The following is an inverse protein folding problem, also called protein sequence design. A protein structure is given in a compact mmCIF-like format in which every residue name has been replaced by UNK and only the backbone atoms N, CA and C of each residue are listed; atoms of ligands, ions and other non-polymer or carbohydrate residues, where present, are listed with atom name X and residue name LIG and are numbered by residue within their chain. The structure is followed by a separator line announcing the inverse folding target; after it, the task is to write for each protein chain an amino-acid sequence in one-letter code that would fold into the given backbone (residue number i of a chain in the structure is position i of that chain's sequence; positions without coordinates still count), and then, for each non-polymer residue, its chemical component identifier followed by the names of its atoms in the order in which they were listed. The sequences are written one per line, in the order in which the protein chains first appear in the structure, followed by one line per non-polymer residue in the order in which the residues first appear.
data_IF_703003522511
#
_entry.id   IF_703003522511
#
_cell.length_a   1.000
_cell.length_b   1.000
_cell.length_c   1.000
_cell.angle_alpha   90.00
_cell.angle_beta   90.00
_cell.angle_gamma   90.00
#
_symmetry.space_group_name_H-M   'P 1'
#
loop_
_entity.id
_entity.type
_entity.pdbx_description
1 polymer ?
#
# COMPACT_ATOMS: atom_id res chain seq x y z
N UNK A 1 22.71 10.11 -19.40
CA UNK A 1 21.61 8.95 -19.06
C UNK A 1 21.45 7.96 -20.28
N UNK A 2 21.98 6.61 -20.25
CA UNK A 2 21.02 5.48 -21.21
C UNK A 2 19.92 5.60 -21.61
N UNK A 3 19.14 5.94 -22.84
CA UNK A 3 17.91 5.79 -22.88
C UNK A 3 17.32 4.66 -22.32
N UNK A 4 17.51 3.67 -22.10
CA UNK A 4 17.07 2.56 -21.12
C UNK A 4 16.50 3.24 -19.90
N UNK A 5 17.85 3.63 -19.06
CA UNK A 5 17.72 4.36 -17.62
C UNK A 5 16.73 5.51 -17.98
N UNK A 6 16.48 6.30 -18.85
CA UNK A 6 15.31 7.02 -18.51
C UNK A 6 13.90 6.73 -19.12
N UNK A 7 13.81 5.42 -19.86
CA UNK A 7 12.73 4.66 -20.35
C UNK A 7 12.03 4.04 -18.58
N UNK A 8 13.22 3.55 -18.19
CA UNK A 8 12.68 2.86 -17.04
C UNK A 8 12.20 3.75 -15.84
N UNK A 9 12.85 5.35 -15.32
CA UNK A 9 12.67 6.08 -14.63
C UNK A 9 11.23 6.60 -15.06
N UNK A 10 11.02 6.91 -16.32
CA UNK A 10 9.85 7.81 -16.55
C UNK A 10 8.74 7.21 -16.53
N UNK A 11 9.15 5.27 -16.44
CA UNK A 11 7.16 4.52 -16.92
C UNK A 11 7.35 4.32 -14.87
N UNK A 12 8.45 4.33 -14.54
CA UNK A 12 8.68 4.04 -12.78
C UNK A 12 7.82 4.77 -11.85
N UNK A 13 8.46 6.31 -12.71
CA UNK A 13 7.58 7.77 -12.01
C UNK A 13 6.02 7.17 -12.10
N UNK A 14 5.22 7.28 -13.77
CA UNK A 14 3.86 7.30 -13.88
C UNK A 14 3.25 6.41 -12.91
N UNK A 15 4.03 4.84 -13.33
CA UNK A 15 3.58 3.87 -12.44
C UNK A 15 3.01 4.05 -10.66
N UNK A 16 4.23 4.73 -10.27
CA UNK A 16 4.48 4.43 -8.78
C UNK A 16 3.36 5.77 -8.32
N UNK A 17 2.41 6.87 -8.89
CA UNK A 17 1.72 7.57 -8.58
C UNK A 17 0.16 6.76 -8.45
N UNK A 18 -0.11 5.90 -9.66
CA UNK A 18 -1.21 4.83 -9.61
C UNK A 18 -0.84 3.84 -8.04
N UNK A 19 0.19 3.17 -8.37
CA UNK A 19 0.76 2.25 -7.10
C UNK A 19 0.33 2.97 -5.54
N UNK A 20 0.78 4.33 -5.88
CA UNK A 20 0.42 4.90 -4.48
C UNK A 20 -0.78 5.39 -3.88
N UNK A 21 -2.00 5.48 -5.03
CA UNK A 21 -2.73 5.62 -4.57
C UNK A 21 -4.12 4.35 -4.37
N UNK A 22 -3.43 3.16 -4.49
CA UNK A 22 -3.88 1.89 -4.57
C UNK A 22 -3.44 1.80 -2.87
N UNK A 23 -1.94 1.97 -2.43
CA UNK A 23 -1.68 1.41 -0.92
C UNK A 23 -2.08 3.00 0.03
N UNK A 24 -2.32 3.72 -0.44
CA UNK A 24 -3.54 4.49 0.45
C UNK A 24 -4.68 4.04 0.73
N UNK A 25 -5.36 3.76 -0.66
CA UNK A 25 -6.50 3.41 -0.31
C UNK A 25 -6.92 1.79 0.48
N UNK A 26 -5.75 1.22 0.56
CA UNK A 26 -5.49 -0.15 1.52
C UNK A 26 -5.58 0.36 2.67
N UNK A 27 -4.99 1.21 2.95
CA UNK A 27 -4.46 2.18 4.67
C UNK A 27 -5.96 2.43 5.22
N UNK A 28 -6.66 3.05 4.29
CA UNK A 28 -7.68 4.07 4.58
C UNK A 28 -8.95 3.16 4.66
N UNK A 29 -8.73 2.11 3.84
CA UNK A 29 -10.07 1.00 4.07
C UNK A 29 -9.93 -0.07 5.46
N UNK A 30 -8.94 0.29 6.15
CA UNK A 30 -8.70 -0.41 7.45
C UNK A 30 -9.80 0.18 8.55
N UNK A 31 -10.47 -0.47 8.98
CA UNK A 31 -12.02 -0.45 10.01
C UNK A 31 -10.83 0.87 11.03
N UNK A 32 -11.63 1.99 11.14
CA UNK A 32 -11.51 2.84 11.98
C UNK A 32 -11.46 2.17 13.68
N UNK A 33 -12.51 0.98 13.91
CA UNK A 33 -12.10 0.39 15.36
C UNK A 33 -10.97 -0.06 15.29
N UNK A 34 -10.32 -0.64 14.93
CA UNK A 34 -8.65 -1.12 14.54
C UNK A 34 -8.09 -0.29 15.52
N UNK A 35 -7.80 0.54 14.86
CA UNK A 35 -7.49 1.94 15.64
C UNK A 35 -7.79 2.47 16.72
N UNK A 36 -8.63 2.36 17.19
CA UNK A 36 -9.52 2.96 18.30
C UNK A 36 -9.75 1.35 19.22
N UNK A 37 -9.56 0.31 19.18
CA UNK A 37 -9.06 -1.18 19.80
C UNK A 37 -7.25 -0.99 19.93
N UNK A 38 -6.71 -0.83 18.79
CA UNK A 38 -5.22 -0.44 19.73
C UNK A 38 -4.91 0.50 20.37
N UNK A 39 -6.10 1.64 20.32
CA UNK A 39 -5.47 2.42 21.26
C UNK A 39 -6.00 2.07 22.82
N UNK A 40 -6.94 1.51 23.02
CA UNK A 40 -7.82 1.28 24.21
C UNK A 40 -7.05 0.23 24.63
N UNK A 41 -5.95 -0.73 23.91
CA UNK A 41 -5.00 -1.74 24.50
C UNK A 41 -3.77 -0.87 25.10
N UNK A 42 -4.00 0.34 24.43
CA UNK A 42 -2.43 0.94 24.96
C UNK A 42 -1.02 0.17 24.15
N UNK A 43 -1.30 -0.43 23.03
CA UNK A 43 -0.57 -0.81 22.04
C UNK A 43 0.79 0.53 21.33
N UNK A 44 1.74 -0.40 21.56
CA UNK A 44 2.62 1.06 21.42
C UNK A 44 2.46 0.74 19.31
N UNK A 45 2.83 1.95 18.73
CA UNK A 45 2.97 2.12 17.44
C UNK A 45 3.44 1.13 16.36
N UNK A 46 4.68 0.87 17.09
CA UNK A 46 5.39 0.22 15.81
C UNK A 46 4.02 -1.28 15.96
N UNK A 47 3.82 -1.69 17.41
CA UNK A 47 3.24 -3.27 17.10
C UNK A 47 1.74 -2.82 16.05
N UNK A 48 1.01 -1.65 16.61
CA UNK A 48 -0.30 -0.98 15.89
C UNK A 48 -0.59 -1.08 14.31
N UNK A 49 1.06 -0.72 13.94
CA UNK A 49 0.87 -0.64 12.49
C UNK A 49 1.40 -2.09 11.94
N UNK A 50 3.01 -2.76 12.83
CA UNK A 50 2.98 -3.63 11.87
C UNK A 50 2.12 -5.49 12.48
N UNK A 51 1.62 -5.00 13.19
CA UNK A 51 0.07 -6.34 13.96
C UNK A 51 -1.12 -6.36 13.23
N UNK A 52 -1.27 -5.18 12.99
CA UNK A 52 -2.79 -5.20 13.19
C UNK A 52 -3.37 -4.35 11.53
N UNK A 53 -2.75 -3.20 11.61
CA UNK A 53 -2.71 -1.81 10.27
C UNK A 53 -2.53 -2.66 8.98
N UNK A 54 -1.35 -2.64 9.25
CA UNK A 54 -0.19 -3.16 7.71
C UNK A 54 -0.43 -4.58 6.96
N UNK A 55 -1.12 -5.69 8.18
CA UNK A 55 -1.61 -6.72 7.21
C UNK A 55 -2.78 -7.06 7.16
N UNK A 56 -3.64 -6.49 7.61
CA UNK A 56 -5.42 -6.01 7.22
C UNK A 56 -5.48 -5.09 5.53
N UNK A 57 -4.43 -3.85 5.56
CA UNK A 57 -3.92 -3.15 4.62
C UNK A 57 -3.60 -4.29 3.30
N UNK A 58 -2.35 -4.56 3.58
CA UNK A 58 -1.75 -5.62 2.45
C UNK A 58 -2.85 -6.12 1.61
N UNK A 59 -3.67 -6.92 2.32
CA UNK A 59 -4.33 -8.03 2.23
C UNK A 59 -5.74 -7.47 1.77
N UNK A 60 -6.21 -6.13 1.71
CA UNK A 60 -7.08 -5.37 0.64
C UNK A 60 -6.21 -5.13 -0.56
N UNK A 61 -4.99 -4.60 -0.07
CA UNK A 61 -3.83 -3.71 -1.27
C UNK A 61 -3.72 -5.11 -2.65
N UNK A 62 -3.24 -5.82 -2.02
CA UNK A 62 -2.67 -7.22 -2.66
C UNK A 62 -3.46 -7.84 -4.17
N UNK A 63 -5.03 -7.97 -4.29
CA UNK A 63 -5.82 -8.30 -4.94
C UNK A 63 -5.96 -7.04 -6.13
N UNK A 64 -5.64 -5.50 -5.85
CA UNK A 64 -5.34 -5.05 -6.46
C UNK A 64 -4.35 -4.56 -7.31
N UNK A 65 -3.69 -4.46 -6.57
CA UNK A 65 -2.02 -4.90 -7.30
C UNK A 65 -1.51 -6.18 -8.40
N UNK A 66 -2.23 -6.88 -8.50
CA UNK A 66 -2.47 -8.18 -9.00
C UNK A 66 -3.41 -7.46 -10.29
N UNK A 67 -4.31 -7.12 -10.20
CA UNK A 67 -5.14 -6.75 -11.41
C UNK A 67 -4.17 -5.76 -12.28
N UNK A 68 -3.20 -4.41 -11.44
CA UNK A 68 -2.62 -3.54 -12.20
C UNK A 68 -1.05 -4.50 -12.95
N UNK A 69 -0.48 -5.47 -12.38
CA UNK A 69 0.21 -6.44 -12.73
C UNK A 69 -0.59 -6.91 -13.94
N UNK A 70 -1.18 -7.59 -14.14
CA UNK A 70 -2.08 -8.74 -15.70
C UNK A 70 -2.63 -6.82 -16.54
N UNK A 71 -2.79 -6.01 -16.00
CA UNK A 71 -2.96 -5.11 -16.95
C UNK A 71 -1.58 -4.61 -17.28
N UNK A 72 -0.62 -4.82 -17.35
CA UNK A 72 0.82 -4.52 -17.43
C UNK A 72 1.56 -5.41 -18.21
N UNK A 73 1.09 -7.09 -18.36
CA UNK A 73 1.25 -7.68 -19.05
C UNK A 73 0.95 -7.89 -20.72
#
# INVERSE_FOLDING_TARGET
FSALTTGVVAIGLHYSTYTMQVYRAGIEGVPVGQWEAATALNLPLRRTWTAVILPQAIRRVAPALGNYVISML
#
